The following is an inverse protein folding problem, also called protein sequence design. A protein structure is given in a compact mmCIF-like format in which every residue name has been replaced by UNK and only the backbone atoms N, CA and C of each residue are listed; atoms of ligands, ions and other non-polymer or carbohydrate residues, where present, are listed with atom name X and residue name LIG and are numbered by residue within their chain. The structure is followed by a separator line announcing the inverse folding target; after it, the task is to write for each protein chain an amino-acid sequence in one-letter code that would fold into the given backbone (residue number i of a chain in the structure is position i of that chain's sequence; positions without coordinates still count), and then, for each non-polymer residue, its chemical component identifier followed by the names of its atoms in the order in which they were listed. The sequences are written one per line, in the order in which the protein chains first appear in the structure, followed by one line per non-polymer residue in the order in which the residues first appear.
data_IF_291941364242
#
_entry.id   IF_291941364242
#
_cell.length_a   1.000
_cell.length_b   1.000
_cell.length_c   1.000
_cell.angle_alpha   90.00
_cell.angle_beta   90.00
_cell.angle_gamma   90.00
#
_symmetry.space_group_name_H-M   'P 1'
#
loop_
_entity.id
_entity.type
_entity.pdbx_description
1 polymer ?
#
# COMPACT_ATOMS: atom_id res chain seq x y z
N UNK A 1 11.28 9.38 7.12
CA UNK A 1 10.01 8.84 7.72
C UNK A 1 9.25 7.83 7.13
N UNK A 2 8.54 8.85 6.05
CA UNK A 2 7.10 7.88 5.59
C UNK A 2 7.64 6.74 4.71
N UNK A 3 9.00 6.73 4.10
CA UNK A 3 9.33 5.08 3.76
C UNK A 3 9.15 3.78 4.09
N UNK A 4 9.31 4.27 5.90
CA UNK A 4 8.77 3.05 6.47
C UNK A 4 7.49 2.03 6.05
N UNK A 5 6.06 3.16 5.53
CA UNK A 5 4.99 2.22 5.22
C UNK A 5 5.27 1.66 4.07
N UNK A 6 6.29 1.66 3.31
CA UNK A 6 6.60 0.99 2.38
C UNK A 6 7.36 -0.45 2.80
N UNK A 7 7.61 -1.05 3.79
CA UNK A 7 8.10 -2.30 4.09
C UNK A 7 7.21 -3.19 4.02
N UNK A 8 7.75 -4.21 3.48
CA UNK A 8 6.52 -5.22 2.99
C UNK A 8 6.34 -6.08 4.52
N UNK A 9 4.99 -6.60 4.57
CA UNK A 9 4.62 -6.98 5.97
C UNK A 9 4.34 -6.07 7.29
N UNK A 10 4.77 -5.04 6.53
CA UNK A 10 4.53 -4.12 7.95
C UNK A 10 3.34 -3.82 9.06
N UNK A 11 2.44 -4.23 8.49
CA UNK A 11 1.59 -4.40 9.40
C UNK A 11 0.56 -5.97 8.96
N UNK A 12 -0.31 -6.85 10.15
CA UNK A 12 -0.34 -8.01 9.85
C UNK A 12 -1.88 -8.20 9.97
N UNK A 13 -2.22 -6.99 9.82
CA UNK A 13 -3.91 -6.70 9.92
C UNK A 13 -4.30 -5.11 9.53
N UNK A 14 -5.16 -5.50 8.85
CA UNK A 14 -6.21 -4.05 7.86
C UNK A 14 -6.95 -3.61 9.86
N UNK A 15 -7.32 -4.25 10.78
CA UNK A 15 -7.71 -3.60 12.08
C UNK A 15 -6.27 -2.88 12.79
N UNK A 16 -5.08 -3.45 12.82
CA UNK A 16 -3.79 -3.00 12.99
C UNK A 16 -3.66 -1.72 12.10
N UNK A 17 -3.38 -2.30 10.97
CA UNK A 17 -3.37 -0.85 10.19
C UNK A 17 -4.22 0.43 10.60
N UNK A 18 -5.52 0.39 10.53
CA UNK A 18 -6.44 1.56 11.16
C UNK A 18 -6.37 1.73 12.39
N UNK A 19 -5.56 0.69 13.37
CA UNK A 19 -5.49 1.47 14.59
C UNK A 19 -4.79 2.46 14.53
N UNK A 20 -3.07 2.31 14.28
CA UNK A 20 -2.00 2.77 13.93
C UNK A 20 -2.18 4.14 12.99
N UNK A 21 -3.01 4.12 11.94
CA UNK A 21 -3.80 5.24 11.19
C UNK A 21 -4.54 6.13 11.45
N UNK A 22 -5.25 5.93 12.36
CA UNK A 22 -6.35 6.62 13.52
C UNK A 22 -5.53 6.96 14.68
N UNK A 23 -4.48 7.01 15.51
CA UNK A 23 -3.86 7.39 16.53
C UNK A 23 -3.72 8.53 15.86
N UNK A 24 -4.57 9.09 15.82
CA UNK A 24 -3.90 10.89 15.96
C UNK A 24 -2.90 11.57 16.22
N UNK A 25 -2.80 11.45 17.45
CA UNK A 25 -1.44 12.08 18.65
C UNK A 25 -0.44 11.21 17.99
N UNK A 26 -0.17 9.92 17.48
CA UNK A 26 0.84 9.50 17.16
C UNK A 26 1.16 9.89 15.53
N UNK A 27 0.22 9.75 14.84
CA UNK A 27 -0.11 10.07 13.79
C UNK A 27 0.28 11.40 13.64
N UNK A 28 -0.06 12.83 14.17
CA UNK A 28 0.72 13.91 14.09
C UNK A 28 1.94 14.25 13.93
N UNK A 29 2.92 13.31 14.49
CA UNK A 29 4.08 13.69 15.30
C UNK A 29 4.93 12.95 13.45
N UNK A 30 4.13 12.30 12.40
CA UNK A 30 4.78 11.28 11.70
C UNK A 30 4.15 12.63 10.81
N UNK A 31 3.30 13.19 10.88
CA UNK A 31 2.68 14.29 9.61
C UNK A 31 3.27 15.70 9.38
N UNK A 32 3.47 15.97 10.70
CA UNK A 32 4.69 17.17 10.85
C UNK A 32 6.30 17.10 10.53
N UNK A 33 6.21 15.63 10.38
CA UNK A 33 7.83 15.07 10.05
C UNK A 33 8.59 16.32 8.80
N UNK A 34 7.62 16.40 7.62
CA UNK A 34 8.18 16.82 6.58
C UNK A 34 7.95 18.69 6.75
N UNK A 35 7.47 19.73 7.68
CA UNK A 35 7.52 20.90 7.83
C UNK A 35 8.37 21.09 7.28
N UNK A 36 9.75 21.23 7.52
CA UNK A 36 11.09 21.48 7.46
C UNK A 36 11.51 21.29 5.61
N UNK A 37 10.76 20.64 4.90
CA UNK A 37 10.84 20.31 3.60
C UNK A 37 9.36 21.32 3.06
N UNK A 38 8.57 21.89 3.83
CA UNK A 38 7.38 22.76 3.17
C UNK A 38 6.04 22.47 3.47
N UNK A 39 6.05 21.65 3.46
CA UNK A 39 5.22 20.56 3.46
C UNK A 39 4.45 19.78 4.84
N UNK A 40 2.80 19.09 4.94
CA UNK A 40 2.70 18.60 5.93
C UNK A 40 1.59 18.05 5.52
N UNK A 41 1.59 16.47 5.80
CA UNK A 41 0.05 15.47 5.79
C UNK A 41 -0.84 16.40 6.82
N UNK A 42 -2.21 16.20 6.21
CA UNK A 42 -3.33 16.60 7.17
C UNK A 42 -4.11 15.55 7.46
N UNK A 43 -4.14 14.66 6.64
CA UNK A 43 -4.66 13.07 6.96
C UNK A 43 -4.11 12.03 6.15
N UNK A 44 -4.76 10.88 5.96
CA UNK A 44 -4.27 9.95 5.61
C UNK A 44 -5.67 9.28 4.78
N UNK A 45 -5.18 8.57 4.00
CA UNK A 45 -6.81 8.01 2.49
C UNK A 45 -6.10 6.15 2.85
N UNK A 46 -7.42 5.30 2.77
CA UNK A 46 -7.07 3.96 2.58
C UNK A 46 -6.93 3.87 1.15
N UNK A 47 -6.00 2.93 1.00
CA UNK A 47 -5.31 2.59 -0.15
C UNK A 47 -5.36 0.85 -0.43
N UNK A 48 -6.07 0.46 1.08
CA UNK A 48 -6.31 -1.05 0.92
C UNK A 48 -5.32 -2.13 0.81
N UNK A 49 -4.88 -3.05 0.89
CA UNK A 49 -3.87 -4.08 0.72
C UNK A 49 -3.39 -3.92 -0.74
N UNK A 50 -2.19 -4.17 -0.99
CA UNK A 50 -1.33 -4.49 -2.47
C UNK A 50 -0.99 -6.07 -2.51
N UNK A 51 -1.69 -6.20 -4.08
CA UNK A 51 -1.41 -7.98 -4.10
C UNK A 51 -1.01 -7.89 -5.54
N UNK A 52 -0.28 -8.83 -5.92
CA UNK A 52 0.57 -9.00 -7.40
C UNK A 52 -0.70 -9.26 -8.23
N UNK A 53 -0.79 -8.71 -9.57
CA UNK A 53 -2.00 -9.28 -10.47
C UNK A 53 -1.35 -9.10 -11.89
N UNK A 54 -1.21 -10.61 -12.48
CA UNK A 54 -0.50 -11.02 -13.86
C UNK A 54 -1.11 -11.32 -14.99
N UNK A 55 -0.34 -12.00 -16.00
CA UNK A 55 -1.08 -12.26 -17.06
C UNK A 55 -1.40 -13.94 -16.53
N UNK A 56 -0.24 -14.74 -15.39
CA UNK A 56 -0.22 -15.97 -15.32
C UNK A 56 -0.55 -15.64 -13.51
N UNK A 57 -0.90 -16.80 -13.04
CA UNK A 57 -1.51 -17.33 -11.99
C UNK A 57 -0.08 -17.23 -11.04
N UNK A 58 -0.32 -16.62 -9.53
CA UNK A 58 0.42 -16.76 -8.92
C UNK A 58 0.22 -17.21 -7.44
N UNK A 59 1.18 -18.65 -7.16
CA UNK A 59 0.29 -19.47 -5.75
C UNK A 59 1.21 -19.21 -4.83
N UNK A 60 2.42 -19.08 -5.25
CA UNK A 60 3.82 -19.40 -4.31
C UNK A 60 4.75 -17.89 -4.72
N UNK A 61 5.61 -17.64 -4.07
CA UNK A 61 6.58 -17.38 -4.49
C UNK A 61 7.87 -17.76 -5.56
N UNK A 62 7.67 -18.63 -5.16
CA UNK A 62 8.15 -19.79 -6.89
C UNK A 62 7.68 -19.41 -8.22
N UNK A 63 6.17 -18.98 -8.31
CA UNK A 63 5.60 -18.95 -9.14
C UNK A 63 6.34 -17.50 -9.80
N UNK A 64 6.55 -16.18 -8.74
CA UNK A 64 7.32 -14.92 -9.69
C UNK A 64 8.58 -15.06 -10.27
N UNK A 65 9.09 -16.03 -10.26
CA UNK A 65 10.74 -16.60 -10.92
C UNK A 65 10.87 -16.23 -12.15
N UNK A 66 11.47 -15.17 -12.65
CA UNK A 66 11.69 -15.13 -14.10
C UNK A 66 10.54 -14.39 -14.69
N UNK A 67 9.38 -13.74 -13.81
CA UNK A 67 8.55 -12.69 -14.16
C UNK A 67 9.12 -11.24 -14.25
N UNK A 68 8.81 -10.57 -15.19
CA UNK A 68 8.81 -9.10 -15.13
C UNK A 68 7.66 -7.91 -14.58
N UNK A 69 7.63 -8.12 -12.93
CA UNK A 69 6.91 -7.07 -12.32
C UNK A 69 6.83 -5.71 -12.32
N UNK A 70 6.14 -5.19 -12.65
CA UNK A 70 5.98 -3.37 -12.02
C UNK A 70 5.91 -3.32 -10.69
N UNK A 71 6.26 -2.52 -10.10
CA UNK A 71 6.62 -1.89 -8.65
C UNK A 71 6.71 -0.32 -8.98
N UNK A 72 6.54 -0.18 -7.76
CA UNK A 72 6.60 1.52 -7.26
C UNK A 72 8.25 1.61 -7.39
N UNK A 73 8.19 3.27 -7.77
CA UNK A 73 9.71 3.14 -7.79
C UNK A 73 10.50 3.88 -6.20
N UNK A 74 10.39 2.90 -5.53
CA UNK A 74 11.04 2.54 -4.33
C UNK A 74 12.05 1.56 -3.83
N UNK A 75 12.82 1.70 -3.38
CA UNK A 75 13.85 0.78 -2.59
C UNK A 75 13.38 -0.06 -2.44
N UNK A 76 12.33 -0.33 -1.33
CA UNK A 76 11.85 -1.47 -0.39
C UNK A 76 10.73 -2.13 -1.09
N UNK A 77 9.92 -1.52 -2.66
CA UNK A 77 9.35 -2.24 -3.52
C UNK A 77 10.27 -3.01 -4.48
N UNK A 78 11.47 -2.26 -4.74
CA UNK A 78 12.12 -3.17 -5.53
C UNK A 78 12.68 -4.53 -4.82
N UNK A 79 13.32 -4.29 -3.87
CA UNK A 79 13.80 -5.39 -2.98
C UNK A 79 12.95 -7.06 -2.56
N UNK A 80 11.89 -6.32 -2.07
CA UNK A 80 10.95 -7.02 -1.77
C UNK A 80 10.51 -8.09 -3.43
N UNK A 81 10.46 -7.38 -4.60
CA UNK A 81 10.10 -8.09 -5.71
C UNK A 81 11.38 -9.04 -6.34
N UNK A 82 12.50 -8.89 -5.90
CA UNK A 82 13.50 -8.98 -6.15
C UNK A 82 13.71 -10.32 -5.28
N UNK A 83 13.40 -10.41 -3.77
CA UNK A 83 13.29 -12.02 -2.91
C UNK A 83 12.52 -12.68 -3.01
N UNK A 84 10.97 -12.02 -3.61
CA UNK A 84 10.40 -12.58 -4.51
C UNK A 84 10.85 -14.05 -5.43
N UNK A 85 11.99 -13.22 -6.41
CA UNK A 85 12.36 -14.06 -7.51
C UNK A 85 11.98 -13.73 -8.82
N UNK A 86 11.28 -12.44 -8.83
CA UNK A 86 11.19 -11.94 -10.40
C UNK A 86 12.04 -10.49 -10.18
N UNK A 87 12.16 -10.08 -11.12
CA UNK A 87 12.32 -9.19 -11.68
C UNK A 87 11.67 -7.96 -12.01
N UNK A 88 12.35 -6.59 -10.98
CA UNK A 88 11.14 -5.61 -10.91
C UNK A 88 11.35 -4.60 -11.84
N UNK A 89 10.66 -3.97 -12.25
CA UNK A 89 10.38 -3.22 -13.37
C UNK A 89 9.94 -1.80 -12.90
N UNK A 90 10.76 -0.36 -12.03
CA UNK A 90 10.35 0.28 -11.89
C UNK A 90 9.60 0.86 -12.32
N UNK A 91 8.50 1.74 -12.91
CA UNK A 91 7.85 2.47 -13.68
C UNK A 91 6.52 3.31 -13.18
N UNK A 92 6.49 4.69 -14.03
CA UNK A 92 5.13 5.07 -13.21
C UNK A 92 4.10 4.55 -13.60
N UNK A 93 2.64 4.85 -12.91
CA UNK A 93 1.66 4.15 -12.51
C UNK A 93 0.65 4.19 -14.16
N UNK A 94 0.93 5.44 -14.20
CA UNK A 94 0.30 5.25 -16.03
C UNK A 94 0.71 4.47 -17.30
N UNK A 95 2.05 4.15 -17.19
CA UNK A 95 2.28 3.32 -17.78
C UNK A 95 2.41 1.29 -17.78
N UNK A 96 1.68 1.46 -16.34
CA UNK A 96 1.36 0.17 -16.63
C UNK A 96 0.65 -0.89 -17.75
N UNK A 97 -0.44 -0.49 -17.58
CA UNK A 97 -1.59 -0.61 -18.99
C UNK A 97 -0.99 -1.28 -20.14
N UNK A 98 -0.24 -0.55 -20.34
CA UNK A 98 0.81 -0.42 -21.83
C UNK A 98 1.53 -1.57 -21.62
N UNK A 99 2.32 -1.45 -20.60
CA UNK A 99 3.19 -2.45 -20.41
C UNK A 99 3.21 -3.65 -20.39
N UNK A 100 2.06 -3.74 -19.80
CA UNK A 100 1.57 -5.44 -19.66
C UNK A 100 0.45 -6.01 -20.89
N UNK A 101 0.12 -4.91 -21.42
CA UNK A 101 -0.74 -4.99 -23.21
C UNK A 101 0.65 -5.23 -23.84
N UNK A 102 1.76 -4.50 -23.83
CA UNK A 102 2.94 -4.92 -25.30
C UNK A 102 3.52 -5.83 -24.21
N UNK A 103 3.81 -6.89 -23.49
CA UNK A 103 4.15 -7.91 -22.82
C UNK A 103 5.57 -6.80 -22.20
N UNK A 104 6.11 -6.09 -22.34
CA UNK A 104 7.11 -5.09 -21.49
C UNK A 104 7.00 -5.84 -20.37
N UNK A 105 6.33 -6.19 -19.56
CA UNK A 105 6.23 -6.81 -18.24
C UNK A 105 5.03 -7.95 -18.31
N UNK A 106 5.01 -8.89 -17.20
CA UNK A 106 4.39 -10.07 -17.12
C UNK A 106 3.32 -9.48 -15.87
N UNK A 107 3.21 -8.71 -15.40
CA UNK A 107 2.32 -8.21 -14.23
C UNK A 107 2.58 -6.72 -13.71
N UNK A 108 1.97 -6.82 -12.36
CA UNK A 108 2.34 -5.56 -11.47
C UNK A 108 1.59 -5.55 -9.91
N UNK A 109 1.83 -4.47 -9.22
CA UNK A 109 1.26 -4.86 -7.61
C UNK A 109 0.27 -3.66 -7.43
N UNK A 110 -0.77 -4.05 -6.98
CA UNK A 110 -1.63 -2.57 -6.43
C UNK A 110 -3.17 -3.40 -5.14
N UNK A 111 -3.79 -2.60 -5.12
CA UNK A 111 -5.23 -2.80 -4.85
C UNK A 111 -6.11 -3.67 -5.99
N UNK A 112 -7.02 -3.86 -5.71
CA UNK A 112 -8.30 -4.46 -6.65
C UNK A 112 -8.94 -3.10 -7.32
N UNK A 113 -8.61 -1.98 -7.02
CA UNK A 113 -9.85 -0.42 -7.98
C UNK A 113 -8.50 -0.30 -9.27
N UNK A 114 -7.17 -1.21 -9.22
CA UNK A 114 -6.62 -0.75 -10.60
C UNK A 114 -6.69 -1.76 -11.65
N UNK A 115 -7.62 -2.78 -11.04
CA UNK A 115 -8.28 -3.63 -11.77
C UNK A 115 -9.05 -3.09 -13.11
N UNK A 116 -10.25 -2.36 -12.32
CA UNK A 116 -11.19 -1.64 -13.12
C UNK A 116 -11.18 -0.07 -13.05
N UNK A 117 -10.36 1.07 -12.79
CA UNK A 117 -10.20 2.34 -12.51
C UNK A 117 -8.96 2.53 -13.20
N UNK A 118 -8.01 1.96 -13.52
CA UNK A 118 -7.22 1.35 -14.60
C UNK A 118 -7.19 0.13 -15.36
N UNK A 119 -8.18 -0.16 -15.86
CA UNK A 119 -8.18 -1.15 -16.84
C UNK A 119 -7.18 -2.12 -16.47
N UNK A 120 -6.38 -2.47 -15.33
CA UNK A 120 -5.43 -3.51 -15.29
C UNK A 120 -6.40 -4.65 -15.75
N UNK A 121 -7.32 -5.67 -15.09
CA UNK A 121 -8.16 -6.32 -15.12
C UNK A 121 -8.49 -6.79 -17.12
N UNK A 122 -7.99 -6.19 -17.63
CA UNK A 122 -8.72 -6.06 -19.03
C UNK A 122 -7.15 -7.04 -19.96
N UNK A 123 -5.61 -6.61 -18.82
CA UNK A 123 -4.80 -7.28 -19.73
C UNK A 123 -3.42 -8.28 -18.69
N UNK A 124 -4.49 -8.18 -17.00
CA UNK A 124 -3.63 -9.24 -16.39
C UNK A 124 -5.18 -10.24 -15.89
N UNK A 125 -5.42 -11.27 -15.60
CA UNK A 125 -5.76 -12.00 -15.37
C UNK A 125 -6.06 -12.79 -13.98
N UNK A 126 -4.98 -12.74 -13.78
CA UNK A 126 -5.03 -13.20 -11.94
C UNK A 126 -4.41 -12.60 -10.92
N UNK A 127 -5.54 -12.17 -9.98
CA UNK A 127 -5.40 -11.54 -8.89
C UNK A 127 -4.94 -12.56 -7.61
N UNK A 128 -3.52 -12.13 -7.20
CA UNK A 128 -3.21 -13.16 -5.65
C UNK A 128 -2.83 -12.19 -5.07
N UNK A 129 -3.83 -12.87 -3.43
CA UNK A 129 -3.78 -12.45 -2.36
C UNK A 129 -2.61 -12.57 -1.11
N UNK A 130 -1.26 -12.22 -1.99
CA UNK A 130 -0.50 -12.19 -1.78
C UNK A 130 -0.10 -11.16 0.08
N UNK A 131 -0.89 -10.10 0.26
CA UNK A 131 -0.97 -9.14 1.06
C UNK A 131 0.40 -8.39 1.48
N UNK A 132 1.04 -8.31 0.31
CA UNK A 132 2.21 -7.70 1.04
C UNK A 132 2.35 -6.21 1.44
N UNK A 133 1.73 -5.26 1.14
CA UNK A 133 1.72 -3.90 1.61
C UNK A 133 0.46 -3.40 2.20
N UNK A 134 0.15 -2.42 3.01
CA UNK A 134 -0.70 -1.68 3.27
C UNK A 134 0.14 -0.14 3.04
N UNK A 135 -0.31 0.16 2.38
CA UNK A 135 0.62 1.81 2.26
C UNK A 135 -0.06 2.91 2.17
N UNK A 136 -0.98 3.87 3.28
CA UNK A 136 -1.73 4.90 3.02
C UNK A 136 -1.10 5.85 2.01
N UNK A 137 -2.09 6.44 1.07
CA UNK A 137 -2.22 7.91 0.73
C UNK A 137 -1.99 9.00 1.67
N UNK A 138 -1.60 9.81 1.18
CA UNK A 138 -2.01 11.29 2.51
C UNK A 138 -2.25 12.46 1.48
N UNK A 139 -3.15 13.13 2.23
CA UNK A 139 -3.66 14.34 1.45
C UNK A 139 -2.57 15.42 2.52
N UNK A 140 -2.17 15.89 1.40
CA UNK A 140 -1.15 17.18 1.83
C UNK A 140 -1.08 18.21 2.00
N UNK A 141 -0.78 19.77 2.38
CA UNK A 141 -0.62 20.77 2.22
C UNK A 141 0.54 21.46 2.54
N UNK A 142 0.72 22.05 1.47
CA UNK A 142 1.72 23.36 1.75
C UNK A 142 2.05 23.73 2.78
N UNK A 143 2.97 23.83 3.19
CA UNK A 143 3.47 24.80 4.72
C UNK A 143 3.38 26.18 4.82
N UNK A 144 3.29 27.17 3.81
CA UNK A 144 3.56 28.04 4.01
C UNK A 144 2.05 28.88 3.53
N UNK A 145 1.07 28.04 2.71
CA UNK A 145 -0.19 28.36 2.80
C UNK A 145 -0.52 28.19 3.83
N UNK A 146 -0.74 26.83 4.59
CA UNK A 146 -1.24 26.19 5.71
C UNK A 146 -0.72 27.47 6.87
N UNK A 147 0.07 27.80 7.36
CA UNK A 147 0.77 29.04 8.29
C UNK A 147 0.15 30.02 8.05
N UNK A 148 -0.14 30.99 7.01
CA UNK A 148 -0.85 32.09 6.13
C UNK A 148 -2.04 31.89 6.61
N UNK A 149 -2.92 31.32 7.43
CA UNK A 149 -4.06 30.91 7.46
C UNK A 149 -3.84 31.39 8.65
N UNK A 150 -5.55 32.20 9.46
CA UNK A 150 -6.24 32.48 10.32
C UNK A 150 -6.04 31.23 10.99
N UNK A 151 -6.62 31.31 12.70
CA UNK A 151 -6.67 29.59 13.86
C UNK A 151 -7.82 29.71 13.11
N UNK A 152 -8.91 29.82 12.89
CA UNK A 152 -10.23 29.45 12.65
C UNK A 152 -10.13 28.87 11.26
N UNK A 153 -9.61 29.63 10.19
CA UNK A 153 -9.37 29.00 8.90
C UNK A 153 -8.88 27.57 9.03
N UNK A 154 -7.36 27.58 9.83
CA UNK A 154 -6.72 26.54 9.77
C UNK A 154 -7.64 25.01 10.50
N UNK A 155 -8.11 25.65 11.38
CA UNK A 155 -9.29 24.55 12.44
C UNK A 155 -10.33 23.79 11.00
N UNK A 156 -10.91 24.85 10.56
CA UNK A 156 -11.56 24.40 9.54
C UNK A 156 -11.04 23.32 8.18
N UNK A 157 -9.82 23.60 7.89
CA UNK A 157 -8.60 22.71 6.54
C UNK A 157 -9.19 21.37 7.69
N UNK A 158 -8.70 21.16 8.82
CA UNK A 158 -8.03 20.18 9.82
C UNK A 158 -9.26 19.21 9.99
N UNK A 159 -10.57 20.12 10.48
CA UNK A 159 -11.40 19.21 10.24
C UNK A 159 -12.22 18.55 9.10
N UNK A 160 -11.94 19.23 7.84
CA UNK A 160 -12.29 18.72 6.65
C UNK A 160 -11.79 17.89 5.95
N UNK A 161 -9.84 18.25 6.30
CA UNK A 161 -9.49 16.73 6.34
C UNK A 161 -10.25 15.53 7.19
N UNK A 162 -10.17 15.68 8.35
CA UNK A 162 -10.71 15.07 8.69
C UNK A 162 -11.84 14.17 8.36
N UNK A 163 -12.95 14.62 8.18
CA UNK A 163 -14.39 14.27 7.32
C UNK A 163 -14.10 13.47 6.26
N UNK A 164 -13.18 13.99 5.23
CA UNK A 164 -12.96 13.53 4.03
C UNK A 164 -12.33 12.22 4.50
N UNK A 165 -11.16 11.94 5.12
CA UNK A 165 -10.70 10.76 5.33
C UNK A 165 -11.82 9.93 5.73
N UNK A 166 -12.92 9.91 6.88
CA UNK A 166 -13.97 9.26 7.71
C UNK A 166 -14.89 8.72 6.46
N UNK A 167 -15.52 9.91 5.27
CA UNK A 167 -16.20 9.16 4.48
C UNK A 167 -15.19 8.28 3.30
N UNK A 168 -14.00 8.58 3.06
CA UNK A 168 -13.42 7.54 2.12
C UNK A 168 -13.42 6.32 2.68
N UNK A 169 -13.16 6.19 3.81
CA UNK A 169 -12.28 4.68 3.90
C UNK A 169 -13.79 3.86 4.40
N UNK A 170 -15.38 4.74 5.10
CA UNK A 170 -16.82 4.10 4.32
C UNK A 170 -16.65 3.58 2.77
N UNK A 171 -16.36 4.65 1.86
CA UNK A 171 -16.70 4.27 0.38
C UNK A 171 -15.73 3.19 -0.26
N UNK A 172 -14.51 3.42 0.64
CA UNK A 172 -13.38 2.48 0.22
C UNK A 172 -13.95 0.73 0.20
N UNK A 173 -14.82 0.21 0.56
CA UNK A 173 -15.02 -1.07 1.36
C UNK A 173 -15.88 -1.53 0.44
N UNK A 174 -16.73 -0.23 0.04
CA UNK A 174 -18.11 -0.55 -0.98
C UNK A 174 -17.33 -0.74 -2.40
N UNK A 175 -16.32 0.56 -2.90
CA UNK A 175 -15.65 0.70 -3.59
C UNK A 175 -14.72 -0.56 -4.26
N UNK A 176 -14.13 -1.56 -3.58
CA UNK A 176 -13.29 -2.55 -3.57
C UNK A 176 -14.49 -3.60 -4.06
N UNK A 177 -15.90 -3.95 -3.03
CA UNK A 177 -16.27 -4.91 -3.44
C UNK A 177 -17.24 -4.86 -4.55
N UNK A 178 -17.35 -3.39 -5.46
CA UNK A 178 -17.86 -3.14 -6.80
C UNK A 178 -16.82 -3.52 -7.81
N UNK A 179 -15.47 -3.57 -7.26
CA UNK A 179 -14.35 -3.84 -8.56
C UNK A 179 -13.85 -4.99 -8.43
N UNK A 180 -14.07 -5.86 -7.13
CA UNK A 180 -14.22 -7.19 -7.41
C UNK A 180 -14.88 -7.79 -8.52
N UNK A 181 -16.20 -7.72 -8.30
CA UNK A 181 -17.71 -7.78 -8.90
C UNK A 181 -16.91 -7.55 -10.21
N UNK A 182 -16.66 -6.57 -10.92
CA UNK A 182 -16.74 -6.10 -12.18
C UNK A 182 -15.55 -6.64 -13.18
N UNK A 183 -15.04 -7.05 -12.30
CA UNK A 183 -13.35 -7.21 -12.42
C UNK A 183 -13.67 -8.94 -12.83
N UNK A 184 -14.17 -9.75 -12.25
CA UNK A 184 -14.76 -11.18 -11.94
C UNK A 184 -15.67 -11.11 -12.75
N UNK A 185 -16.93 -10.70 -13.26
CA UNK A 185 -17.68 -10.73 -14.25
C UNK A 185 -17.48 -10.28 -15.49
N UNK A 186 -17.23 -9.34 -15.71
CA UNK A 186 -17.42 -8.29 -16.99
C UNK A 186 -15.10 -8.80 -17.69
N UNK A 187 -14.19 -8.30 -16.51
CA UNK A 187 -13.01 -8.55 -17.35
C UNK A 187 -12.68 -10.52 -17.21
N UNK A 188 -13.10 -11.04 -16.79
CA UNK A 188 -12.81 -12.44 -16.25
C UNK A 188 -11.40 -12.98 -15.38
N UNK A 189 -11.19 -11.44 -14.72
CA UNK A 189 -10.04 -11.75 -13.80
C UNK A 189 -10.47 -13.02 -12.84
N UNK A 190 -9.44 -13.65 -12.38
CA UNK A 190 -9.63 -14.53 -11.25
C UNK A 190 -8.86 -14.44 -10.14
N UNK A 191 -9.74 -14.22 -8.83
CA UNK A 191 -8.92 -13.29 -7.51
C UNK A 191 -8.62 -15.08 -6.88
N UNK A 192 -7.06 -15.16 -6.52
CA UNK A 192 -6.17 -16.21 -5.84
C UNK A 192 -6.08 -16.26 -4.26
N UNK A 193 -6.18 -16.90 -3.45
CA UNK A 193 -6.15 -17.22 -2.31
C UNK A 193 -4.54 -17.56 -2.06
N UNK A 194 -3.83 -17.10 -1.61
CA UNK A 194 -1.97 -17.68 -1.32
C UNK A 194 -2.11 -18.21 0.13
N UNK A 195 -0.78 -19.10 0.26
CA UNK A 195 -0.47 -19.06 1.34
C UNK A 195 0.71 -17.66 1.69
N UNK A 196 0.31 -16.56 2.51
CA UNK A 196 0.97 -15.26 2.82
C UNK A 196 2.22 -15.58 3.31
N UNK A 197 2.24 -16.37 4.00
CA UNK A 197 3.29 -17.25 5.15
C UNK A 197 4.62 -17.26 4.41
N UNK A 198 4.33 -17.86 3.25
CA UNK A 198 5.40 -18.63 2.42
C UNK A 198 6.41 -17.19 1.63
N UNK A 199 5.35 -16.09 1.39
CA UNK A 199 5.86 -14.81 0.81
C UNK A 199 6.42 -14.21 2.36
N UNK A 200 6.15 -13.53 3.29
CA UNK A 200 6.67 -13.22 4.37
C UNK A 200 7.86 -13.83 4.49
N UNK A 201 8.17 -14.95 4.85
CA UNK A 201 9.05 -15.55 5.04
C UNK A 201 10.42 -15.02 4.03
N UNK A 202 9.92 -14.63 2.69
CA UNK A 202 11.05 -14.53 1.40
C UNK A 202 11.32 -12.82 1.73
N UNK A 203 10.82 -11.82 2.60
CA UNK A 203 11.20 -10.74 2.76
C UNK A 203 11.84 -10.12 4.09
N UNK A 204 12.14 -11.33 5.18
CA UNK A 204 12.35 -11.63 6.42
C UNK A 204 14.00 -9.94 6.15
N UNK A 205 15.11 -10.98 5.30
CA UNK A 205 16.25 -9.74 5.13
C UNK A 205 15.77 -8.14 4.38
N UNK A 206 14.96 -8.36 3.54
CA UNK A 206 14.66 -6.90 3.16
C UNK A 206 13.96 -5.94 4.47
N UNK A 207 13.24 -6.74 5.42
CA UNK A 207 12.78 -5.90 6.46
C UNK A 207 14.15 -5.41 7.46
N UNK A 208 14.68 -5.81 7.52
CA UNK A 208 16.17 -6.05 7.82
C UNK A 208 16.91 -4.89 7.70
N UNK A 209 17.07 -4.92 6.50
CA UNK A 209 17.46 -3.83 5.68
C UNK A 209 17.14 -2.25 5.83
N UNK A 210 15.95 -2.40 6.04
CA UNK A 210 14.89 -1.08 5.52
C UNK A 210 15.60 -0.69 7.13
N UNK A 211 15.16 -1.46 7.97
CA UNK A 211 15.32 -0.81 9.48
C UNK A 211 17.30 -0.82 9.85
N UNK A 212 17.96 -1.28 9.36
CA UNK A 212 19.66 -0.50 9.14
C UNK A 212 19.51 0.42 8.95
N UNK A 213 19.01 0.38 7.40
CA UNK A 213 19.31 1.93 7.29
C UNK A 213 18.67 2.97 7.41
N UNK A 214 17.76 2.83 8.25
CA UNK A 214 17.17 3.99 8.51
C UNK A 214 16.55 4.15 9.63
N UNK A 215 17.68 4.92 10.59
CA UNK A 215 17.24 5.14 12.85
C UNK A 215 16.34 5.28 12.61
N UNK A 216 15.65 6.28 11.91
CA UNK A 216 13.82 7.04 12.46
C UNK A 216 13.24 6.13 11.98
N UNK A 217 13.35 5.22 11.28
CA UNK A 217 12.12 3.84 11.16
C UNK A 217 11.94 3.11 12.34
N UNK A 218 12.92 3.11 12.84
CA UNK A 218 13.05 1.55 14.03
C UNK A 218 11.61 2.00 15.31
N UNK A 219 11.74 3.27 15.95
CA UNK A 219 10.98 3.99 16.73
C UNK A 219 9.26 3.93 16.41
N UNK A 220 9.29 3.66 15.10
CA UNK A 220 7.58 4.00 14.33
C UNK A 220 7.66 2.34 13.93
N UNK A 221 8.31 1.35 14.06
CA UNK A 221 8.04 0.08 13.24
C UNK A 221 8.09 -0.83 15.05
N UNK A 222 8.68 0.12 15.97
CA UNK A 222 8.59 -1.11 17.27
C UNK A 222 7.30 -0.83 17.67
N UNK A 223 6.57 0.69 17.31
CA UNK A 223 5.40 1.38 17.60
C UNK A 223 4.33 0.25 17.14
N UNK A 224 4.02 -0.22 15.61
CA UNK A 224 3.39 -1.02 14.95
C UNK A 224 4.00 -2.33 15.34
N UNK A 225 4.47 -2.79 15.33
CA UNK A 225 4.51 -3.84 16.18
C UNK A 225 4.22 -4.29 17.54
N UNK A 226 4.04 -3.34 18.41
CA UNK A 226 3.02 -3.20 19.58
C UNK A 226 1.48 -3.46 19.42
N UNK A 227 1.31 -2.35 18.00
CA UNK A 227 -0.02 -2.79 17.96
C UNK A 227 -0.33 -4.46 17.48
N UNK A 228 0.39 -4.75 15.86
CA UNK A 228 0.51 -6.11 15.28
C UNK A 228 0.09 -6.70 16.97
N UNK A 229 0.76 -6.86 17.75
CA UNK A 229 0.54 -8.05 18.59
C UNK A 229 -0.93 -8.09 19.29
N UNK A 230 -1.80 -6.92 19.32
CA UNK A 230 -3.11 -6.96 19.59
C UNK A 230 -3.74 -7.77 18.62
N UNK A 231 -3.49 -8.25 17.38
CA UNK A 231 -4.48 -8.80 16.74
C UNK A 231 -3.76 -9.92 16.15
N UNK A 232 -2.71 -10.35 17.09
CA UNK A 232 -2.22 -11.66 16.58
C UNK A 232 -3.20 -12.73 17.21
N UNK A 233 -3.35 -13.55 15.67
CA UNK A 233 -4.29 -14.91 16.40
C UNK A 233 -5.96 -14.47 16.48
N UNK A 234 -6.39 -13.17 15.87
CA UNK A 234 -7.80 -13.13 15.95
C UNK A 234 -8.55 -13.15 14.17
N UNK A 235 -7.10 -13.19 12.99
CA UNK A 235 -8.03 -13.29 11.54
C UNK A 235 -8.68 -14.73 11.64
N UNK A 236 -9.06 -15.46 11.77
CA UNK A 236 -10.08 -16.47 11.64
C UNK A 236 -11.42 -15.94 11.95
N UNK A 237 -12.20 -15.38 12.69
CA UNK A 237 -13.55 -15.56 13.18
C UNK A 237 -14.38 -14.65 12.45
#
# INVERSE_FOLDING_TARGET
VYEIFSMPYLFTSEDAYHEVMNDTDYMNKIFSSTDEQGFRALTWYNAGTRNFYAKKEIDSPEDMKGLKIRVQQRPASVAMCQAFGAAASPMSFGEVYTAIQQGVIDGAENNELALTSNKHGEVAKYFSYNKHQMIPDLLIGNLSFLNGLSKEERKVFYKAAELSNEEECKQWDVQVKEAKKVAQEQMGVKFIDVDVLAFQKKVKGVQESILKDNAQAKPIYDHIQKVNKKYEGKDGE
#
